data_IF_580855453729
#
_entry.id   IF_580855453729
#
_cell.length_a   1.000
_cell.length_b   1.000
_cell.length_c   1.000
_cell.angle_alpha   90.00
_cell.angle_beta   90.00
_cell.angle_gamma   90.00
#
_symmetry.space_group_name_H-M   'P 1'
#
loop_
_entity.id
_entity.type
_entity.pdbx_description
1 polymer ?
#
# COMPACT_ATOMS: atom_id res chain seq x y z
N UNK A 1 17.03 -15.26 13.84
CA UNK A 1 16.06 -15.82 14.99
C UNK A 1 14.98 -15.18 15.98
N UNK A 2 14.50 -13.60 15.55
CA UNK A 2 13.70 -13.19 16.13
C UNK A 2 12.30 -13.15 15.38
N UNK A 3 11.40 -13.19 16.33
CA UNK A 3 9.93 -13.24 16.42
C UNK A 3 9.51 -12.99 15.16
N UNK A 4 7.87 -13.25 14.84
CA UNK A 4 7.14 -12.48 14.04
C UNK A 4 7.63 -10.91 13.61
N UNK A 5 7.82 -10.18 13.02
CA UNK A 5 7.76 -8.70 13.03
C UNK A 5 6.58 -8.53 12.68
N UNK A 6 5.97 -6.86 13.60
CA UNK A 6 4.61 -6.46 13.46
C UNK A 6 4.95 -5.88 11.39
N UNK A 7 5.98 -6.07 10.58
CA UNK A 7 5.78 -5.70 9.32
C UNK A 7 5.34 -6.91 8.86
N UNK A 8 5.27 -8.57 9.15
CA UNK A 8 5.31 -9.97 8.69
C UNK A 8 3.60 -10.17 8.51
N UNK A 9 3.06 -9.76 10.10
CA UNK A 9 2.01 -9.93 10.48
C UNK A 9 1.26 -9.40 9.81
N UNK A 10 1.34 -7.89 9.12
CA UNK A 10 0.82 -7.14 8.54
C UNK A 10 0.79 -7.04 7.20
N UNK A 11 2.06 -8.02 6.31
CA UNK A 11 1.55 -8.47 5.50
C UNK A 11 1.20 -9.91 4.74
N UNK A 12 1.34 -10.46 5.89
CA UNK A 12 0.66 -11.94 5.86
C UNK A 12 -1.33 -11.85 5.95
N UNK A 13 -1.52 -10.88 6.78
CA UNK A 13 -2.83 -10.41 6.83
C UNK A 13 -3.91 -9.61 5.60
N UNK A 14 -2.42 -8.91 4.98
CA UNK A 14 -3.33 -8.26 3.91
C UNK A 14 -3.28 -9.36 2.87
N UNK A 15 -2.33 -10.03 2.72
CA UNK A 15 -2.71 -11.16 1.73
C UNK A 15 -3.32 -12.19 1.69
N UNK A 16 -4.10 -12.71 3.13
CA UNK A 16 -4.86 -13.47 3.32
C UNK A 16 -6.46 -12.72 3.35
N UNK A 17 -6.27 -11.50 3.42
CA UNK A 17 -7.68 -10.76 3.05
C UNK A 17 -7.59 -10.92 1.61
N UNK A 18 -6.87 -10.26 0.82
CA UNK A 18 -6.76 -10.24 -0.75
C UNK A 18 -7.38 -11.62 -1.12
N UNK A 19 -6.45 -12.80 -0.57
CA UNK A 19 -6.77 -13.88 -1.20
C UNK A 19 -8.00 -14.54 -0.95
N UNK A 20 -8.68 -14.33 0.24
CA UNK A 20 -10.26 -14.79 0.23
C UNK A 20 -11.34 -13.34 -0.42
N UNK A 21 -10.97 -12.18 -0.41
CA UNK A 21 -12.38 -11.09 -1.17
C UNK A 21 -11.79 -10.78 -2.46
N UNK A 22 -10.86 -11.51 -3.24
CA UNK A 22 -10.71 -11.62 -4.44
C UNK A 22 -11.81 -12.56 -5.08
N UNK A 23 -11.79 -13.97 -5.17
CA UNK A 23 -12.31 -15.17 -5.66
C UNK A 23 -13.96 -14.60 -4.96
N UNK A 24 -14.30 -14.05 -3.90
CA UNK A 24 -16.01 -13.85 -3.73
C UNK A 24 -16.29 -12.59 -4.34
N UNK A 25 -15.75 -11.54 -4.81
CA UNK A 25 -15.79 -10.23 -5.14
C UNK A 25 -16.18 -10.71 -6.70
N UNK A 26 -14.97 -11.83 -7.20
CA UNK A 26 -14.93 -12.16 -8.63
C UNK A 26 -16.53 -13.08 -9.24
N UNK A 27 -16.71 -13.74 -8.05
CA UNK A 27 -18.45 -14.90 -8.27
C UNK A 27 -19.36 -13.95 -7.80
N UNK A 28 -19.45 -13.24 -7.13
CA UNK A 28 -20.54 -12.02 -7.07
C UNK A 28 -20.52 -10.75 -8.19
N UNK A 29 -19.62 -10.24 -8.90
CA UNK A 29 -20.01 -9.21 -9.44
C UNK A 29 -19.26 -9.03 -10.75
N UNK A 30 -18.78 -10.91 -11.00
CA UNK A 30 -18.32 -10.70 -12.27
C UNK A 30 -16.92 -10.19 -12.50
N UNK A 31 -15.88 -10.96 -13.59
CA UNK A 31 -14.29 -10.04 -13.39
C UNK A 31 -14.75 -8.56 -14.18
N UNK A 32 -15.26 -8.07 -14.75
CA UNK A 32 -15.07 -6.49 -15.42
C UNK A 32 -15.32 -5.49 -13.86
N UNK A 33 -15.67 -5.69 -13.08
CA UNK A 33 -16.69 -5.03 -12.28
C UNK A 33 -15.29 -5.21 -11.08
N UNK A 34 -14.73 -6.28 -10.64
CA UNK A 34 -13.67 -6.47 -9.90
C UNK A 34 -12.62 -5.85 -10.55
N UNK A 35 -12.39 -6.05 -11.72
CA UNK A 35 -11.00 -5.40 -12.20
C UNK A 35 -11.42 -3.42 -11.77
N UNK A 36 -12.69 -2.93 -12.69
CA UNK A 36 -12.49 -1.98 -12.31
C UNK A 36 -12.36 -0.73 -10.83
N UNK A 37 -12.76 -1.97 -9.69
CA UNK A 37 -12.73 -1.35 -8.32
C UNK A 37 -11.30 -1.55 -7.98
N UNK A 38 -10.28 -2.98 -8.38
CA UNK A 38 -9.04 -2.72 -8.43
C UNK A 38 -8.01 -1.70 -8.78
N UNK A 39 -8.71 -0.93 -10.19
CA UNK A 39 -7.85 0.04 -10.97
C UNK A 39 -8.09 1.44 -10.48
N UNK A 40 -9.31 1.51 -9.64
CA UNK A 40 -10.26 2.56 -9.07
C UNK A 40 -8.86 2.48 -7.75
N UNK A 41 -8.59 1.51 -6.75
CA UNK A 41 -8.08 1.90 -5.83
C UNK A 41 -6.40 2.22 -5.77
N UNK A 42 -6.03 1.42 -6.96
CA UNK A 42 -4.92 1.63 -7.40
C UNK A 42 -4.23 3.44 -7.78
N UNK A 43 -5.28 4.38 -8.80
CA UNK A 43 -5.44 5.66 -9.28
C UNK A 43 -5.07 6.07 -7.91
N UNK A 44 -6.17 6.25 -6.63
CA UNK A 44 -6.02 6.88 -5.80
C UNK A 44 -4.84 6.73 -4.91
N UNK A 45 -4.21 5.47 -5.26
CA UNK A 45 -3.03 5.05 -4.59
C UNK A 45 -1.18 5.80 -5.12
N UNK A 46 -2.11 5.88 -6.34
CA UNK A 46 -1.05 6.84 -7.33
C UNK A 46 -0.79 8.27 -7.04
N UNK A 47 -1.91 8.56 -7.24
CA UNK A 47 -2.50 10.06 -6.70
C UNK A 47 -2.41 10.68 -5.00
N UNK A 48 -2.08 9.32 -4.05
CA UNK A 48 -1.91 9.12 -2.63
C UNK A 48 -0.39 9.48 -2.69
N UNK A 49 0.32 8.47 -3.84
CA UNK A 49 2.22 8.42 -3.55
C UNK A 49 2.73 9.77 -4.14
N UNK A 50 2.01 10.28 -5.28
CA UNK A 50 2.32 11.57 -6.11
C UNK A 50 2.32 12.56 -5.21
N UNK A 51 1.01 12.78 -4.09
CA UNK A 51 0.74 13.76 -3.44
C UNK A 51 1.77 13.71 -2.35
N UNK A 52 1.78 12.82 -1.57
CA UNK A 52 2.14 12.73 -0.12
C UNK A 52 3.52 12.02 0.07
N UNK A 53 3.98 11.09 -0.86
CA UNK A 53 5.43 10.56 -0.84
C UNK A 53 6.80 11.63 -1.20
N UNK A 54 7.98 12.02 -0.82
CA UNK A 54 8.36 12.85 -1.05
C UNK A 54 9.59 11.96 -1.40
N UNK A 55 10.21 12.42 -2.80
CA UNK A 55 11.19 11.52 -3.26
C UNK A 55 12.27 11.33 -2.76
N UNK A 56 11.96 9.95 -2.21
CA UNK A 56 13.26 9.69 -1.30
C UNK A 56 14.77 8.85 -1.96
N UNK A 57 15.04 9.39 -3.69
CA UNK A 57 16.10 8.98 -4.53
C UNK A 57 16.76 10.00 -4.25
N UNK A 58 17.95 9.26 -3.95
CA UNK A 58 19.20 10.24 -3.92
C UNK A 58 19.57 11.40 -2.45
N UNK A 59 18.62 11.44 -1.64
CA UNK A 59 18.61 11.55 -0.53
C UNK A 59 19.22 10.82 0.56
N UNK A 60 20.04 11.00 1.70
CA UNK A 60 20.62 10.58 2.38
C UNK A 60 19.51 10.37 3.70
N UNK A 61 19.27 9.28 4.70
CA UNK A 61 18.28 8.87 5.71
C UNK A 61 18.46 10.38 6.42
N UNK A 62 19.42 10.79 6.82
CA UNK A 62 19.89 11.86 7.54
C UNK A 62 18.62 12.96 7.37
N UNK A 63 18.89 13.58 6.02
CA UNK A 63 18.49 14.94 5.06
C UNK A 63 16.64 14.37 5.10
N UNK A 64 16.33 13.30 4.99
CA UNK A 64 14.94 13.26 4.95
C UNK A 64 14.25 13.19 6.51
N UNK A 65 15.05 12.92 7.57
CA UNK A 65 14.88 13.54 8.74
C UNK A 65 14.98 14.89 8.75
N UNK A 66 15.59 15.30 8.94
CA UNK A 66 15.80 16.86 9.06
C UNK A 66 14.55 17.18 8.23
N UNK A 67 14.14 17.17 7.36
CA UNK A 67 13.19 17.65 5.90
C UNK A 67 11.89 17.43 7.13
N UNK A 68 11.77 16.06 7.69
CA UNK A 68 10.61 15.75 8.57
C UNK A 68 10.31 16.49 9.88
N UNK A 69 11.59 16.87 10.43
CA UNK A 69 11.37 17.33 11.68
C UNK A 69 10.91 18.55 11.95
N UNK A 70 11.12 19.49 10.99
CA UNK A 70 11.41 21.07 10.54
C UNK A 70 10.07 21.33 9.82
N UNK A 71 8.93 20.48 9.44
CA UNK A 71 7.91 21.04 9.08
C UNK A 71 6.64 20.74 10.03
N UNK A 72 7.16 20.86 11.23
CA UNK A 72 6.49 20.92 12.39
C UNK A 72 6.54 22.53 12.88
#
# INVERSE_FOLDING_TARGET
MFGPSISDKRNSLSSFLVATFFPIQLALFGSSITYFIYAGFMFFCLLFVWKYVTETKGKSLELIEKELIISE
#
